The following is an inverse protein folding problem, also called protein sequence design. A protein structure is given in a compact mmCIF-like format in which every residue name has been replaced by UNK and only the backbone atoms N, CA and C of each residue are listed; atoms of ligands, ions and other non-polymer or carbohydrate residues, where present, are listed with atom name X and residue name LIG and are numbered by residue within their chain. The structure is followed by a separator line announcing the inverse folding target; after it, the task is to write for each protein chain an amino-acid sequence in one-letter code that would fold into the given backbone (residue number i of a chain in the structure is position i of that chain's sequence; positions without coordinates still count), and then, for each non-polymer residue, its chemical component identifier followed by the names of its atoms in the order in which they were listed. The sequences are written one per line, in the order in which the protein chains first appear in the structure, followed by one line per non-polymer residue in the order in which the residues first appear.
data_IF_378038262856
#
_entry.id   IF_378038262856
#
_cell.length_a   1.000
_cell.length_b   1.000
_cell.length_c   1.000
_cell.angle_alpha   90.00
_cell.angle_beta   90.00
_cell.angle_gamma   90.00
#
_symmetry.space_group_name_H-M   'P 1'
#
loop_
_entity.id
_entity.type
_entity.pdbx_description
1 polymer ?
#
# COMPACT_ATOMS: atom_id res chain seq x y z
N UNK A 1 -43.69 42.80 -38.58
CA UNK A 1 -43.48 43.08 -37.09
C UNK A 1 -42.38 42.80 -36.30
N UNK A 2 -41.77 43.74 -36.40
CA UNK A 2 -41.50 44.28 -34.71
C UNK A 2 -40.74 43.33 -33.86
N UNK A 3 -39.73 43.61 -33.18
CA UNK A 3 -38.63 44.40 -32.93
C UNK A 3 -37.63 43.99 -32.44
N UNK A 4 -36.32 44.14 -32.26
CA UNK A 4 -34.99 44.48 -31.90
C UNK A 4 -34.91 44.89 -30.59
N UNK A 5 -33.91 44.52 -29.47
CA UNK A 5 -33.72 45.66 -28.81
C UNK A 5 -31.74 45.05 -28.65
N UNK A 6 -31.39 45.76 -28.79
CA UNK A 6 -29.65 45.62 -28.60
C UNK A 6 -29.84 47.02 -27.50
N UNK A 7 -28.63 47.05 -26.29
CA UNK A 7 -28.29 48.09 -25.73
C UNK A 7 -26.71 48.09 -25.18
N UNK A 8 -25.98 48.89 -25.44
CA UNK A 8 -24.45 48.82 -24.80
C UNK A 8 -24.37 50.29 -23.96
N UNK A 9 -23.31 50.10 -23.45
CA UNK A 9 -22.05 51.13 -23.50
C UNK A 9 -22.17 52.22 -22.48
N UNK A 10 -21.94 52.43 -21.30
CA UNK A 10 -21.30 54.40 -21.35
C UNK A 10 -20.15 53.70 -20.38
N UNK A 11 -19.05 54.70 -20.75
CA UNK A 11 -17.50 55.08 -20.20
C UNK A 11 -17.64 56.52 -19.49
N UNK A 12 -17.41 56.82 -18.52
CA UNK A 12 -16.60 58.34 -17.65
C UNK A 12 -16.71 58.32 -16.56
N UNK A 13 -15.80 58.33 -15.52
CA UNK A 13 -14.25 59.61 -16.06
C UNK A 13 -14.41 60.23 -14.85
N UNK A 14 -13.48 60.96 -13.60
CA UNK A 14 -13.13 61.55 -13.15
C UNK A 14 -13.64 62.14 -11.89
N UNK A 15 -12.47 62.70 -10.44
CA UNK A 15 -12.02 63.72 -9.72
C UNK A 15 -12.38 63.80 -8.50
N UNK A 16 -11.06 63.11 -7.53
CA UNK A 16 -10.45 63.18 -6.59
C UNK A 16 -11.22 64.12 -5.28
N UNK A 17 -10.73 63.71 -4.61
CA UNK A 17 -10.07 64.96 -3.28
C UNK A 17 -9.80 64.13 -1.98
N UNK A 18 -8.73 64.69 -1.63
CA UNK A 18 -7.40 64.35 -0.57
C UNK A 18 -8.03 63.68 0.51
N UNK A 19 -7.06 63.12 1.64
CA UNK A 19 -6.82 62.53 2.61
C UNK A 19 -6.99 63.61 3.54
N UNK A 20 -7.30 62.66 4.78
CA UNK A 20 -5.55 62.19 5.82
C UNK A 20 -5.73 60.84 6.53
N UNK A 21 -4.48 60.47 6.44
CA UNK A 21 -4.20 59.23 7.35
C UNK A 21 -4.21 59.09 8.94
N UNK A 22 -5.22 58.33 9.49
CA UNK A 22 -4.52 57.78 10.59
C UNK A 22 -5.50 56.77 11.34
N UNK A 23 -4.96 55.70 11.56
CA UNK A 23 -5.46 54.83 12.16
C UNK A 23 -5.43 52.98 11.94
N UNK A 24 -4.09 52.68 12.14
CA UNK A 24 -4.48 50.65 11.74
C UNK A 24 -4.83 50.44 12.83
N UNK A 25 -6.26 49.15 12.00
CA UNK A 25 -6.58 48.47 12.62
C UNK A 25 -6.85 47.28 11.58
N UNK A 26 -6.34 46.63 11.80
CA UNK A 26 -6.08 45.59 10.98
C UNK A 26 -6.33 44.13 11.80
N UNK A 27 -7.83 44.43 11.91
CA UNK A 27 -8.45 43.45 12.16
C UNK A 27 -8.18 41.78 11.29
N UNK A 28 -7.04 41.01 11.56
CA UNK A 28 -7.54 40.28 10.60
C UNK A 28 -8.92 38.81 11.17
N UNK A 29 -9.56 39.10 10.57
CA UNK A 29 -10.51 37.90 10.17
C UNK A 29 -9.75 36.95 9.94
N UNK A 30 -9.26 36.09 10.62
CA UNK A 30 -8.91 34.39 10.32
C UNK A 30 -9.87 33.87 9.40
N UNK A 31 -10.30 33.85 8.19
CA UNK A 31 -11.16 32.71 8.22
C UNK A 31 -10.82 31.57 9.06
N UNK A 32 -12.14 31.17 10.18
CA UNK A 32 -12.32 30.20 10.86
C UNK A 32 -12.29 28.82 8.95
N UNK A 33 -11.03 28.45 8.72
CA UNK A 33 -11.12 27.04 8.16
C UNK A 33 -11.63 26.43 8.88
N UNK A 34 -13.22 25.76 8.72
CA UNK A 34 -13.81 24.72 9.07
C UNK A 34 -12.85 23.71 8.90
N UNK A 35 -12.23 22.97 9.99
CA UNK A 35 -11.70 22.18 9.61
C UNK A 35 -12.65 20.63 9.61
N UNK A 36 -12.99 20.53 8.24
CA UNK A 36 -13.31 19.28 7.71
C UNK A 36 -12.38 18.70 8.00
N UNK A 37 -13.22 17.17 8.88
CA UNK A 37 -11.95 16.37 9.30
C UNK A 37 -11.85 15.33 8.34
N UNK A 38 -10.30 15.75 8.34
CA UNK A 38 -9.53 14.79 7.22
C UNK A 38 -9.89 13.31 7.76
N UNK A 39 -10.28 12.73 7.91
CA UNK A 39 -10.45 11.42 8.17
C UNK A 39 -9.10 10.52 7.90
N UNK A 40 -8.33 10.88 8.69
CA UNK A 40 -7.00 9.96 8.61
C UNK A 40 -7.33 8.91 8.31
N UNK A 41 -6.69 7.93 7.59
CA UNK A 41 -7.11 6.65 7.38
C UNK A 41 -6.31 5.58 8.24
N UNK A 42 -5.49 6.49 9.02
CA UNK A 42 -5.42 5.50 10.91
C UNK A 42 -6.42 5.88 11.71
N UNK A 43 -6.93 6.59 10.94
CA UNK A 43 -8.41 7.14 12.40
C UNK A 43 -9.21 5.32 12.90
N UNK A 44 -9.06 4.72 13.89
CA UNK A 44 -9.63 3.48 14.45
C UNK A 44 -10.83 3.19 13.92
N UNK A 45 -11.86 4.20 14.29
CA UNK A 45 -13.08 3.61 12.78
C UNK A 45 -12.84 3.34 11.67
N UNK A 46 -12.04 3.90 10.93
CA UNK A 46 -12.27 3.72 9.53
C UNK A 46 -11.14 2.32 9.25
N UNK A 47 -10.27 2.09 10.30
CA UNK A 47 -9.36 1.00 10.27
C UNK A 47 -10.59 0.13 10.93
N UNK A 48 -11.71 -0.13 11.61
CA UNK A 48 -12.45 -0.88 12.48
C UNK A 48 -13.19 -1.36 11.24
N UNK A 49 -13.72 -0.34 9.95
CA UNK A 49 -14.57 -0.30 8.80
C UNK A 49 -13.99 -1.08 8.02
N UNK A 50 -12.65 -1.39 7.50
CA UNK A 50 -11.94 -2.08 7.10
C UNK A 50 -11.51 -3.29 7.28
N UNK A 51 -11.46 -3.74 8.34
CA UNK A 51 -11.51 -4.54 9.37
C UNK A 51 -12.55 -6.05 8.90
N UNK A 52 -13.88 -5.35 9.51
CA UNK A 52 -14.92 -5.32 9.43
C UNK A 52 -15.09 -6.29 7.68
N UNK A 53 -15.20 -5.47 6.71
CA UNK A 53 -15.05 -5.35 5.51
C UNK A 53 -14.15 -6.76 4.89
N UNK A 54 -13.17 -6.78 5.47
CA UNK A 54 -12.32 -7.76 5.01
C UNK A 54 -12.81 -9.25 5.88
N UNK A 55 -12.56 -9.49 7.21
CA UNK A 55 -13.74 -10.29 8.28
C UNK A 55 -14.94 -10.98 7.46
N UNK A 56 -15.87 -10.02 6.70
CA UNK A 56 -16.91 -10.46 5.84
C UNK A 56 -16.46 -11.30 4.97
N UNK A 57 -15.12 -10.97 3.69
CA UNK A 57 -14.64 -11.66 3.04
C UNK A 57 -13.92 -12.79 2.98
N UNK A 58 -13.67 -13.02 4.82
CA UNK A 58 -12.98 -14.21 4.93
C UNK A 58 -14.21 -15.20 4.99
N UNK A 59 -15.19 -15.03 4.70
CA UNK A 59 -16.13 -15.81 5.03
C UNK A 59 -15.83 -17.35 3.75
N UNK A 60 -16.19 -18.54 4.09
CA UNK A 60 -15.72 -19.63 3.23
C UNK A 60 -16.60 -19.70 2.11
N UNK A 61 -16.89 -20.13 0.75
CA UNK A 61 -17.19 -20.07 -0.28
C UNK A 61 -17.31 -21.36 -1.26
N UNK A 62 -18.40 -22.05 -1.52
CA UNK A 62 -18.24 -23.01 -2.38
C UNK A 62 -19.02 -22.77 -3.63
N UNK A 63 -18.34 -22.38 -5.16
CA UNK A 63 -19.48 -22.14 -6.12
C UNK A 63 -18.77 -23.14 -7.44
N UNK A 64 -20.05 -23.38 -8.07
CA UNK A 64 -19.53 -24.05 -9.51
C UNK A 64 -20.54 -22.44 -10.41
N UNK A 65 -19.50 -21.57 -10.96
CA UNK A 65 -20.24 -20.65 -11.65
C UNK A 65 -19.85 -21.26 -13.24
N UNK A 66 -20.68 -21.81 -13.88
CA UNK A 66 -21.17 -22.10 -15.13
C UNK A 66 -21.41 -21.12 -16.35
N UNK A 67 -20.73 -20.24 -16.97
CA UNK A 67 -20.99 -19.02 -17.71
C UNK A 67 -22.24 -17.75 -17.33
N UNK A 68 -21.96 -17.60 -16.18
CA UNK A 68 -22.36 -16.57 -15.52
C UNK A 68 -22.53 -14.91 -15.44
N UNK A 69 -22.77 -14.00 -16.10
CA UNK A 69 -21.92 -12.57 -15.67
C UNK A 69 -21.50 -12.38 -14.55
N UNK A 70 -20.12 -11.42 -14.74
CA UNK A 70 -19.93 -10.82 -13.62
C UNK A 70 -20.63 -10.07 -12.56
N UNK A 71 -21.67 -9.15 -12.91
CA UNK A 71 -22.06 -8.41 -12.00
C UNK A 71 -23.13 -9.31 -11.30
N UNK A 72 -23.55 -10.53 -11.64
CA UNK A 72 -23.78 -11.54 -10.89
C UNK A 72 -23.70 -12.08 -10.24
N UNK A 73 -22.46 -12.62 -10.27
CA UNK A 73 -21.78 -13.53 -9.32
C UNK A 73 -20.84 -12.21 -8.75
N UNK A 74 -20.24 -10.59 -8.39
CA UNK A 74 -20.44 -9.99 -7.71
C UNK A 74 -21.21 -9.79 -6.23
N UNK A 75 -22.93 -9.54 -6.93
CA UNK A 75 -24.13 -8.93 -6.39
C UNK A 75 -23.92 -10.45 -5.45
N UNK A 76 -24.15 -11.46 -5.67
CA UNK A 76 -24.26 -12.67 -4.85
C UNK A 76 -23.40 -12.99 -3.72
N UNK A 77 -21.93 -12.83 -4.02
CA UNK A 77 -20.67 -12.44 -3.48
C UNK A 77 -20.79 -10.92 -2.18
N UNK A 78 -21.75 -10.32 -2.41
CA UNK A 78 -22.01 -9.07 -1.80
C UNK A 78 -23.46 -9.42 -1.05
N UNK A 79 -24.27 -9.98 -1.54
CA UNK A 79 -25.38 -10.93 -0.54
C UNK A 79 -25.10 -11.98 0.40
N UNK A 80 -24.18 -12.87 0.40
CA UNK A 80 -23.57 -13.86 0.77
C UNK A 80 -22.84 -13.41 2.01
N UNK A 81 -21.96 -12.64 2.14
CA UNK A 81 -20.25 -11.84 2.60
C UNK A 81 -21.46 -10.56 3.58
N UNK A 82 -22.44 -9.99 2.98
CA UNK A 82 -22.24 -8.28 3.46
C UNK A 82 -21.53 -7.54 3.30
N UNK A 83 -20.08 -8.05 2.83
CA UNK A 83 -19.56 -7.19 2.31
C UNK A 83 -19.79 -5.71 1.87
N UNK A 84 -18.97 -4.03 2.03
CA UNK A 84 -19.19 -3.17 0.77
C UNK A 84 -18.39 -3.60 -0.07
N UNK A 85 -18.51 -3.94 -0.94
CA UNK A 85 -18.08 -4.07 -2.32
C UNK A 85 -18.19 -3.54 -3.42
N UNK A 86 -17.07 -2.40 -3.85
CA UNK A 86 -17.78 -1.53 -4.91
C UNK A 86 -16.76 -1.88 -6.51
N UNK A 87 -17.30 -2.55 -6.84
CA UNK A 87 -16.65 -2.67 -8.56
C UNK A 87 -17.05 -1.36 -9.33
N UNK A 88 -15.74 -1.82 -10.06
CA UNK A 88 -15.27 -0.35 -10.72
C UNK A 88 -15.83 -1.00 -12.33
N UNK A 89 -17.19 -0.75 -12.84
CA UNK A 89 -17.88 -1.09 -13.96
C UNK A 89 -17.02 0.14 -15.62
N UNK A 90 -17.19 -0.31 -16.14
CA UNK A 90 -17.53 0.21 -17.45
C UNK A 90 -18.75 1.41 -17.71
N UNK A 91 -18.97 2.39 -17.18
CA UNK A 91 -19.90 3.25 -17.52
C UNK A 91 -19.84 3.82 -18.71
N UNK A 92 -21.11 4.85 -19.08
CA UNK A 92 -21.58 5.72 -19.84
C UNK A 92 -20.00 7.27 -20.12
N UNK A 93 -19.30 6.93 -18.79
CA UNK A 93 -18.49 8.32 -18.84
C UNK A 93 -16.61 7.65 -18.67
N UNK A 94 -17.04 6.40 -18.74
CA UNK A 94 -15.61 5.64 -18.63
C UNK A 94 -15.68 4.15 -19.45
N UNK A 95 -14.98 4.79 -20.73
CA UNK A 95 -14.49 3.46 -21.26
C UNK A 95 -13.63 2.64 -20.78
N UNK A 96 -12.88 3.00 -19.43
CA UNK A 96 -12.00 1.61 -18.61
C UNK A 96 -12.49 1.09 -17.20
N UNK A 97 -13.29 0.01 -17.13
CA UNK A 97 -13.70 -0.58 -16.05
C UNK A 97 -13.49 -2.06 -16.43
N UNK A 98 -14.82 -2.87 -15.60
CA UNK A 98 -14.72 -4.36 -15.86
C UNK A 98 -16.08 -4.45 -16.62
N UNK A 99 -16.32 -5.41 -17.52
CA UNK A 99 -17.37 -5.50 -18.35
C UNK A 99 -18.45 -6.40 -17.43
N UNK A 100 -19.33 -5.65 -16.96
CA UNK A 100 -20.84 -6.17 -16.12
C UNK A 100 -21.23 -7.88 -16.92
N UNK A 101 -21.15 -7.84 -18.28
CA UNK A 101 -22.09 -8.77 -18.92
C UNK A 101 -20.50 -9.80 -18.72
N UNK A 102 -19.58 -9.58 -19.03
CA UNK A 102 -18.41 -10.78 -19.13
C UNK A 102 -18.91 -11.90 -18.36
N UNK A 103 -18.33 -12.87 -19.09
CA UNK A 103 -18.91 -14.55 -18.52
C UNK A 103 -17.83 -14.57 -18.03
N UNK A 104 -18.22 -15.44 -16.66
CA UNK A 104 -16.92 -16.12 -15.66
C UNK A 104 -17.84 -17.59 -15.55
N UNK A 105 -16.63 -18.15 -15.75
CA UNK A 105 -16.75 -20.07 -15.40
C UNK A 105 -15.29 -20.66 -14.80
N UNK A 106 -15.75 -20.75 -13.60
CA UNK A 106 -14.81 -21.50 -12.21
C UNK A 106 -15.73 -22.13 -11.42
N UNK A 107 -14.77 -23.28 -10.87
CA UNK A 107 -14.91 -23.86 -9.47
C UNK A 107 -14.11 -23.67 -8.63
N UNK A 108 -14.37 -23.25 -7.48
CA UNK A 108 -14.42 -23.13 -6.07
C UNK A 108 -14.80 -23.69 -5.03
N UNK A 109 -14.25 -24.34 -4.27
CA UNK A 109 -14.70 -25.54 -3.59
C UNK A 109 -13.91 -25.07 -1.77
N UNK A 110 -14.26 -24.61 -0.73
CA UNK A 110 -14.29 -23.79 0.38
C UNK A 110 -13.08 -22.83 0.64
N UNK A 111 -12.73 -21.85 -0.17
CA UNK A 111 -12.49 -21.00 -0.81
C UNK A 111 -12.86 -19.27 -0.21
N UNK A 112 -11.87 -19.18 0.81
CA UNK A 112 -12.83 -17.62 0.89
C UNK A 112 -13.19 -16.64 -0.03
N UNK A 113 -14.59 -15.48 0.39
CA UNK A 113 -15.14 -14.26 -0.91
C UNK A 113 -14.31 -13.84 -1.35
N UNK A 114 -12.78 -13.39 -0.63
CA UNK A 114 -11.65 -12.91 -1.40
C UNK A 114 -11.37 -13.11 -2.33
N UNK A 115 -10.90 -14.88 -1.96
CA UNK A 115 -9.99 -15.82 -2.80
C UNK A 115 -10.78 -15.80 -4.00
N UNK A 116 -12.17 -16.13 -3.67
CA UNK A 116 -13.10 -16.70 -5.37
C UNK A 116 -12.75 -15.07 -6.03
N UNK A 117 -12.91 -13.60 -5.54
CA UNK A 117 -13.08 -12.36 -5.92
C UNK A 117 -11.73 -12.16 -6.87
N UNK A 118 -10.53 -12.53 -6.23
CA UNK A 118 -9.91 -12.79 -6.84
C UNK A 118 -9.28 -13.59 -7.91
N UNK A 119 -9.66 -15.05 -7.55
CA UNK A 119 -9.58 -15.58 -9.30
C UNK A 119 -10.50 -15.15 -10.34
N UNK A 120 -11.93 -14.34 -10.00
CA UNK A 120 -13.11 -14.03 -11.26
C UNK A 120 -12.39 -12.89 -11.24
N UNK A 121 -11.30 -12.12 -11.01
CA UNK A 121 -10.29 -11.07 -11.54
C UNK A 121 -9.51 -11.76 -11.98
N UNK A 122 -8.61 -12.36 -12.28
CA UNK A 122 -7.74 -13.19 -12.82
C UNK A 122 -8.31 -13.36 -14.05
N UNK A 123 -9.59 -14.24 -13.88
CA UNK A 123 -10.22 -14.69 -15.47
C UNK A 123 -10.82 -13.86 -16.16
N UNK A 124 -11.77 -12.62 -15.33
CA UNK A 124 -11.88 -10.83 -16.28
C UNK A 124 -10.96 -10.33 -17.11
N UNK A 125 -9.98 -10.39 -16.30
CA UNK A 125 -8.42 -9.40 -16.54
C UNK A 125 -8.01 -10.33 -17.77
N UNK A 126 -7.52 -11.43 -18.31
CA UNK A 126 -7.57 -12.50 -19.49
C UNK A 126 -8.23 -11.99 -20.42
N UNK A 127 -8.10 -11.49 -21.02
CA UNK A 127 -8.50 -10.57 -22.35
C UNK A 127 -9.21 -9.57 -22.54
N UNK A 128 -8.95 -8.84 -21.45
CA UNK A 128 -9.51 -7.46 -21.62
C UNK A 128 -8.29 -6.42 -21.76
N UNK A 129 -9.33 -4.97 -22.74
CA UNK A 129 -8.05 -3.64 -23.10
C UNK A 129 -7.52 -3.00 -21.85
N UNK A 130 -7.69 -3.73 -20.50
CA UNK A 130 -7.20 -2.90 -19.47
C UNK A 130 -5.75 -3.41 -19.53
N UNK A 131 -4.47 -2.51 -18.93
CA UNK A 131 -3.38 -3.61 -18.35
C UNK A 131 -3.29 -4.70 -17.05
N UNK A 132 -4.21 -4.09 -16.00
CA UNK A 132 -4.41 -5.16 -15.17
C UNK A 132 -5.58 -4.78 -14.39
N UNK A 133 -6.36 -5.74 -13.82
CA UNK A 133 -6.91 -5.42 -12.35
C UNK A 133 -6.89 -6.15 -11.20
N UNK A 134 -6.89 -5.24 -10.15
CA UNK A 134 -6.91 -5.71 -8.80
C UNK A 134 -7.99 -5.08 -8.28
N UNK A 135 -7.43 -5.54 -6.79
CA UNK A 135 -8.66 -4.37 -5.30
C UNK A 135 -7.89 -3.60 -4.68
N UNK A 136 -8.06 -2.71 -3.75
CA UNK A 136 -7.86 -1.95 -2.58
C UNK A 136 -9.14 -1.94 -1.72
N UNK A 137 -8.69 -1.33 -0.84
CA UNK A 137 -9.46 -0.40 0.26
C UNK A 137 -10.09 1.14 0.06
N UNK A 138 -11.49 1.62 0.15
CA UNK A 138 -11.45 2.79 -0.19
C UNK A 138 -11.11 3.89 1.06
N UNK A 139 -10.94 4.65 1.38
CA UNK A 139 -10.54 5.59 2.34
C UNK A 139 -11.95 5.90 3.14
N UNK A 140 -13.13 5.34 3.13
CA UNK A 140 -13.73 5.00 3.85
C UNK A 140 -14.23 3.18 4.55
N UNK A 141 -13.24 2.64 4.39
CA UNK A 141 -13.73 1.43 4.63
C UNK A 141 -14.17 0.29 3.82
N UNK A 142 -14.94 0.86 2.11
CA UNK A 142 -14.95 0.03 1.02
C UNK A 142 -14.13 -1.05 0.47
N UNK A 143 -14.39 -2.22 0.10
CA UNK A 143 -13.43 -2.63 -0.78
C UNK A 143 -13.78 -2.50 -2.13
N UNK A 144 -12.79 -1.84 -3.03
CA UNK A 144 -13.12 -1.85 -4.52
C UNK A 144 -12.19 -2.68 -5.47
N UNK A 145 -12.58 -3.39 -6.71
CA UNK A 145 -11.99 -3.56 -7.06
C UNK A 145 -12.06 -3.21 -8.97
N UNK A 146 -11.11 -3.64 -9.52
CA UNK A 146 -10.77 -3.42 -10.86
C UNK A 146 -9.92 -2.84 -11.87
N UNK A 147 -9.79 -2.56 -12.59
CA UNK A 147 -8.47 -2.17 -13.02
C UNK A 147 -7.74 -0.87 -12.53
N UNK A 148 -6.28 -1.00 -12.81
CA UNK A 148 -5.24 -0.37 -11.76
C UNK A 148 -5.47 1.21 -12.49
N UNK A 149 -5.76 2.07 -13.81
CA UNK A 149 -5.79 3.09 -14.45
C UNK A 149 -7.08 3.61 -13.34
N UNK A 150 -7.93 3.10 -13.12
CA UNK A 150 -8.77 3.61 -12.59
C UNK A 150 -8.67 3.58 -10.89
N UNK A 151 -7.93 2.49 -9.90
CA UNK A 151 -7.66 2.88 -8.73
C UNK A 151 -6.56 3.30 -8.69
N UNK A 152 -5.65 4.22 -9.93
CA UNK A 152 -5.03 5.22 -9.87
C UNK A 152 -5.08 6.50 -9.23
N UNK A 153 -6.59 6.78 -9.07
CA UNK A 153 -7.38 8.02 -8.78
C UNK A 153 -6.81 8.34 -7.20
N UNK A 154 -7.10 7.31 -6.41
CA UNK A 154 -7.29 7.40 -5.09
C UNK A 154 -5.50 6.88 -4.41
N UNK A 155 -4.64 8.52 -4.44
CA UNK A 155 -3.73 7.85 -3.83
C UNK A 155 -3.17 8.54 -2.30
N UNK A 156 -2.19 8.44 -1.61
CA UNK A 156 -2.16 8.57 -0.65
C UNK A 156 -0.63 8.55 -0.38
N UNK A 157 0.22 9.99 0.43
CA UNK A 157 1.20 9.28 1.11
C UNK A 157 1.60 8.81 2.50
N UNK A 158 2.37 7.70 2.23
CA UNK A 158 2.43 7.03 3.38
C UNK A 158 4.10 6.97 3.89
N UNK A 159 4.20 6.95 5.36
CA UNK A 159 5.65 7.27 5.39
C UNK A 159 6.24 6.23 6.01
N UNK A 160 7.18 5.00 4.97
CA UNK A 160 7.98 3.82 5.78
C UNK A 160 9.42 4.03 6.60
N UNK A 161 9.58 3.65 8.20
CA UNK A 161 10.53 3.89 8.49
C UNK A 161 11.27 2.80 8.31
N UNK A 162 12.70 2.97 7.43
CA UNK A 162 13.29 2.10 7.23
C UNK A 162 14.87 1.92 7.87
N UNK A 163 15.25 2.85 9.19
CA UNK A 163 16.23 2.89 9.78
C UNK A 163 16.72 1.26 10.39
N UNK A 164 15.71 0.44 10.68
CA UNK A 164 16.11 -0.76 11.25
C UNK A 164 17.05 -1.96 10.18
N UNK A 165 16.23 -1.26 8.84
CA UNK A 165 17.04 -2.30 7.72
C UNK A 165 18.60 -1.79 7.12
N UNK A 166 18.56 -0.33 7.49
CA UNK A 166 19.99 0.56 7.67
C UNK A 166 20.94 0.22 8.81
N UNK A 167 20.54 -0.24 9.11
CA UNK A 167 21.40 -0.93 10.29
C UNK A 167 22.68 -1.72 10.17
N UNK A 168 24.09 -1.68 10.35
CA UNK A 168 24.98 -2.68 10.18
C UNK A 168 25.04 -3.48 11.24
N UNK A 169 24.94 -5.03 10.69
CA UNK A 169 25.27 -6.05 11.96
C UNK A 169 26.93 -5.83 11.59
N UNK A 170 27.62 -5.84 13.20
CA UNK A 170 29.02 -5.94 12.96
C UNK A 170 29.39 -7.51 12.48
N UNK A 171 30.15 -7.73 11.49
CA UNK A 171 30.97 -9.13 11.14
C UNK A 171 31.51 -9.14 12.59
N UNK A 172 31.86 -10.35 13.39
CA UNK A 172 32.50 -11.22 14.15
C UNK A 172 33.50 -11.81 13.52
N UNK A 173 33.52 -12.32 12.39
CA UNK A 173 34.09 -13.14 11.78
C UNK A 173 35.73 -13.14 12.03
N UNK A 174 36.33 -11.94 12.56
CA UNK A 174 37.74 -11.83 12.91
C UNK A 174 37.82 -11.79 14.38
N UNK A 175 37.68 -12.64 14.93
CA UNK A 175 37.53 -13.05 16.72
C UNK A 175 38.93 -13.12 16.70
N UNK A 176 39.87 -12.25 17.47
CA UNK A 176 41.51 -12.25 18.25
C UNK A 176 41.75 -14.16 18.35
N UNK A 177 42.35 -14.68 17.75
CA UNK A 177 42.77 -15.95 18.40
C UNK A 177 43.72 -15.61 19.06
N UNK A 178 43.46 -15.89 20.33
CA UNK A 178 44.07 -15.90 21.80
C UNK A 178 45.08 -17.28 21.90
N UNK A 179 46.42 -17.30 21.42
CA UNK A 179 47.21 -17.86 21.47
C UNK A 179 47.93 -18.10 22.99
N UNK A 180 47.46 -19.18 23.97
CA UNK A 180 47.49 -19.21 25.18
C UNK A 180 49.00 -19.48 25.73
N UNK A 181 49.45 -20.29 24.69
CA UNK A 181 51.61 -20.60 25.05
C UNK A 181 52.18 -18.94 24.80
N UNK A 182 52.22 -18.63 24.34
CA UNK A 182 52.53 -16.76 24.47
C UNK A 182 52.40 -16.19 25.59
N UNK A 183 51.00 -16.34 26.36
CA UNK A 183 51.07 -15.43 27.63
C UNK A 183 51.44 -16.60 28.82
N UNK A 184 51.20 -17.65 28.40
CA UNK A 184 51.79 -18.90 29.09
C UNK A 184 53.78 -18.85 29.46
N UNK A 185 54.44 -18.21 28.08
CA UNK A 185 55.99 -18.20 28.43
C UNK A 185 55.75 -16.58 28.71
N UNK A 186 55.26 -15.86 28.42
CA UNK A 186 55.09 -14.23 30.07
C UNK A 186 55.23 -14.55 31.12
N UNK A 187 54.24 -15.19 31.65
CA UNK A 187 54.03 -15.28 32.90
C UNK A 187 55.05 -16.60 33.66
N UNK A 188 55.89 -17.67 32.92
CA UNK A 188 56.41 -18.10 33.53
C UNK A 188 57.51 -17.69 34.07
N UNK A 189 58.16 -16.32 33.74
CA UNK A 189 59.77 -15.97 33.53
C UNK A 189 60.13 -14.66 34.64
N UNK A 190 59.84 -15.33 35.87
CA UNK A 190 60.55 -13.94 37.26
C UNK A 190 61.47 -13.41 36.35
N UNK A 191 61.88 -12.40 36.21
CA UNK A 191 62.64 -11.31 36.09
C UNK A 191 62.91 -10.21 35.67
N UNK A 192 62.59 -9.19 36.01
CA UNK A 192 63.05 -7.75 35.96
C UNK A 192 62.60 -6.59 34.58
N UNK A 193 62.27 -5.77 34.58
CA UNK A 193 62.42 -4.50 34.10
C UNK A 193 61.44 -3.99 33.17
N UNK A 194 60.89 -2.74 33.46
CA UNK A 194 60.76 -1.40 32.66
C UNK A 194 59.78 -1.86 31.35
N UNK A 195 58.46 -1.65 31.25
CA UNK A 195 57.72 -0.52 30.49
C UNK A 195 57.95 -0.88 29.14
N UNK A 196 56.81 -1.38 28.49
CA UNK A 196 56.32 -0.96 27.10
C UNK A 196 55.00 -2.45 26.82
N UNK A 197 53.81 -1.36 27.37
CA UNK A 197 52.34 -2.15 26.71
C UNK A 197 52.55 -2.14 25.35
N UNK A 198 52.43 -3.52 24.81
CA UNK A 198 52.53 -3.56 23.67
C UNK A 198 51.22 -4.84 23.65
N UNK A 199 49.65 -4.01 23.37
CA UNK A 199 49.26 -4.87 23.77
C UNK A 199 49.06 -6.19 22.56
N UNK A 200 48.46 -7.77 23.07
CA UNK A 200 49.11 -8.57 21.91
C UNK A 200 47.63 -8.81 20.94
N UNK A 201 46.80 -7.45 20.92
CA UNK A 201 46.02 -7.23 19.93
C UNK A 201 46.29 -6.94 19.01
N UNK A 202 46.73 -7.09 17.73
CA UNK A 202 47.80 -6.64 16.81
C UNK A 202 46.80 -6.45 15.65
N UNK A 203 46.03 -5.24 15.42
CA UNK A 203 45.23 -4.77 14.80
C UNK A 203 45.31 -5.30 13.26
N UNK A 204 44.61 -6.15 12.62
CA UNK A 204 44.92 -6.86 11.22
C UNK A 204 44.01 -6.12 10.63
N UNK A 205 43.35 -4.69 11.16
CA UNK A 205 41.47 -4.55 10.57
C UNK A 205 41.79 -4.63 9.14
N UNK A 206 41.10 -5.67 8.37
CA UNK A 206 40.73 -5.48 7.10
C UNK A 206 39.36 -4.92 7.26
N UNK A 207 39.77 -3.37 6.41
CA UNK A 207 38.31 -2.76 6.34
C UNK A 207 37.31 -3.73 5.70
N UNK A 208 36.52 -4.05 6.30
CA UNK A 208 35.29 -4.21 6.25
C UNK A 208 34.71 -3.25 5.35
N UNK A 209 34.50 -3.69 3.88
CA UNK A 209 33.63 -2.03 3.23
C UNK A 209 32.40 -1.97 3.90
N UNK A 210 32.07 -1.14 4.57
CA UNK A 210 30.58 -0.74 5.83
C UNK A 210 29.66 0.04 4.53
N UNK A 211 28.71 -0.84 3.68
CA UNK A 211 28.32 -0.28 2.52
C UNK A 211 27.69 1.47 3.23
N UNK A 212 27.85 1.92 2.35
CA UNK A 212 27.55 3.57 2.93
C UNK A 212 26.23 3.65 2.83
N UNK A 213 25.30 4.68 3.62
CA UNK A 213 24.02 4.20 4.17
C UNK A 213 23.17 4.78 3.03
N UNK A 214 23.54 5.39 2.32
CA UNK A 214 23.13 5.76 0.65
C UNK A 214 22.74 4.57 0.18
N UNK A 215 23.96 4.00 -0.24
CA UNK A 215 23.75 2.84 -1.06
C UNK A 215 22.68 2.07 -0.27
N UNK A 216 22.86 1.49 0.52
CA UNK A 216 21.75 0.47 1.08
C UNK A 216 20.12 1.53 0.85
N UNK A 217 20.16 2.83 0.99
CA UNK A 217 18.74 3.18 0.95
C UNK A 217 18.33 3.16 -0.81
N UNK A 218 19.68 3.41 -1.56
CA UNK A 218 19.46 3.01 -2.64
C UNK A 218 18.64 2.04 -3.24
N UNK A 219 19.25 0.47 -2.68
CA UNK A 219 19.25 -0.82 -2.97
C UNK A 219 17.80 -0.78 -2.26
N UNK A 220 17.42 -0.61 -1.55
CA UNK A 220 15.98 -0.83 -0.91
C UNK A 220 14.52 -0.09 -1.57
N UNK A 221 15.13 1.07 -2.07
CA UNK A 221 14.24 1.79 -3.12
C UNK A 221 14.04 0.97 -4.70
N UNK A 222 15.45 0.79 -5.08
CA UNK A 222 15.60 0.08 -6.31
C UNK A 222 14.55 -1.34 -6.23
N UNK A 223 14.87 -2.07 -5.34
CA UNK A 223 14.25 -3.50 -4.94
C UNK A 223 13.08 -3.51 -4.78
N UNK A 224 11.96 -2.57 -3.85
CA UNK A 224 10.86 -1.65 -3.94
C UNK A 224 9.91 -1.86 -5.28
N UNK A 225 10.84 -0.54 -6.31
CA UNK A 225 10.42 -0.02 -7.64
C UNK A 225 10.35 -1.81 -8.44
N UNK A 226 11.51 -2.29 -8.27
CA UNK A 226 11.52 -4.07 -8.89
C UNK A 226 10.39 -5.07 -8.80
N UNK A 227 10.39 -4.65 -7.76
CA UNK A 227 9.51 -5.84 -6.86
C UNK A 227 8.12 -5.57 -7.02
N UNK A 228 7.80 -4.20 -6.90
CA UNK A 228 6.08 -3.82 -6.05
C UNK A 228 5.88 -3.35 -7.42
N UNK A 229 4.61 -3.87 -8.12
CA UNK A 229 3.77 -3.11 -9.14
C UNK A 229 4.37 -2.31 -10.37
N UNK A 230 6.08 -2.73 -10.94
CA UNK A 230 7.11 -1.81 -11.49
C UNK A 230 6.57 -0.82 -12.42
N UNK A 231 5.60 -1.07 -13.11
CA UNK A 231 4.75 -0.20 -14.32
C UNK A 231 4.14 1.04 -13.59
N UNK A 232 3.86 1.26 -12.37
CA UNK A 232 3.44 2.07 -11.40
C UNK A 232 4.09 2.81 -11.20
N UNK A 233 5.39 3.05 -11.00
CA UNK A 233 6.26 3.80 -10.40
C UNK A 233 6.62 4.80 -11.71
N UNK A 234 6.38 6.27 -11.16
CA UNK A 234 6.72 7.25 -12.32
C UNK A 234 8.66 7.37 -13.09
N UNK A 235 9.28 7.00 -12.64
CA UNK A 235 10.62 6.55 -12.06
C UNK A 235 10.51 5.11 -13.56
N UNK A 236 9.85 4.39 -13.47
CA UNK A 236 9.93 3.46 -14.32
C UNK A 236 8.89 3.65 -16.01
N UNK A 237 8.12 5.16 -15.69
CA UNK A 237 7.32 5.61 -16.60
C UNK A 237 6.26 5.30 -16.41
N UNK A 238 5.43 4.71 -15.49
CA UNK A 238 4.09 4.91 -14.72
C UNK A 238 3.54 6.22 -14.27
N UNK A 239 2.89 6.29 -13.91
CA UNK A 239 2.20 7.40 -13.51
C UNK A 239 1.55 8.06 -12.00
N UNK A 240 1.14 6.37 -11.01
CA UNK A 240 0.90 6.09 -10.17
C UNK A 240 1.38 6.19 -8.88
N UNK A 241 2.87 5.78 -8.81
CA UNK A 241 3.40 6.02 -7.57
C UNK A 241 4.70 6.54 -7.46
N UNK A 242 5.03 7.34 -6.54
CA UNK A 242 6.64 8.11 -6.66
C UNK A 242 6.87 8.04 -5.02
N UNK A 243 8.29 7.50 -5.16
CA UNK A 243 9.43 7.57 -3.63
C UNK A 243 10.34 8.18 -3.34
N UNK A 244 10.45 9.04 -2.15
CA UNK A 244 11.76 9.98 -2.04
C UNK A 244 11.83 9.54 -0.64
N UNK A 245 12.87 9.48 -0.28
CA UNK A 245 14.07 9.36 1.28
C UNK A 245 14.02 10.54 1.81
N UNK A 246 13.61 10.58 3.23
CA UNK A 246 14.34 11.91 3.62
C UNK A 246 14.46 11.03 4.81
N UNK A 247 15.88 11.25 5.44
CA UNK A 247 16.28 11.03 6.68
C UNK A 247 16.04 9.45 6.97
N UNK A 248 16.36 8.45 6.92
CA UNK A 248 15.90 7.17 6.76
C UNK A 248 14.49 6.91 6.80
N UNK A 249 13.11 7.03 6.30
CA UNK A 249 12.18 6.97 6.12
C UNK A 249 11.76 7.62 5.02
N UNK A 250 11.13 6.57 4.29
CA UNK A 250 10.24 6.40 2.55
C UNK A 250 9.39 7.00 2.40
N UNK A 251 8.80 8.50 1.62
CA UNK A 251 7.72 9.18 1.20
C UNK A 251 7.14 8.65 0.16
N UNK A 252 6.38 7.69 0.17
CA UNK A 252 5.43 6.76 -0.93
C UNK A 252 4.15 7.71 -1.28
N UNK A 253 3.96 8.41 -2.35
CA UNK A 253 2.58 8.57 -2.70
C UNK A 253 2.22 7.57 -3.38
N UNK A 254 1.48 6.61 -3.78
CA UNK A 254 0.82 5.40 -4.35
C UNK A 254 -0.65 5.04 -3.64
N UNK A 255 -1.60 4.12 -4.38
CA UNK A 255 -2.63 3.83 -4.26
C UNK A 255 -2.43 2.53 -3.12
N UNK A 256 -3.98 2.12 -2.59
CA UNK A 256 -3.76 1.72 -0.95
C UNK A 256 -2.93 0.03 -2.44
N UNK A 257 -3.71 -0.31 -3.08
CA UNK A 257 -3.09 -1.69 -3.76
C UNK A 257 -1.45 -1.84 -3.49
N UNK A 258 -0.85 -0.52 -3.97
CA UNK A 258 0.63 -0.95 -4.38
C UNK A 258 1.35 -0.37 -2.60
N UNK A 259 0.34 0.05 -1.53
CA UNK A 259 0.99 0.42 -0.28
C UNK A 259 0.48 -1.12 0.08
N UNK A 260 -0.68 -1.96 0.03
CA UNK A 260 -0.36 -3.19 0.20
C UNK A 260 0.95 -4.40 -0.01
N UNK A 261 0.93 -4.42 -1.58
CA UNK A 261 2.09 -5.07 -2.14
C UNK A 261 3.45 -4.57 -1.08
N UNK A 262 3.48 -3.33 -0.15
CA UNK A 262 4.82 -2.90 0.24
C UNK A 262 4.99 -3.48 1.85
N UNK A 263 3.90 -3.71 2.44
CA UNK A 263 3.91 -4.16 3.49
C UNK A 263 2.64 -4.59 4.02
N UNK A 264 1.56 -4.80 3.29
CA UNK A 264 0.26 -5.32 3.34
C UNK A 264 -0.69 -4.63 4.17
N UNK A 265 -1.26 -5.36 5.32
CA UNK A 265 -2.24 -3.91 6.11
C UNK A 265 -1.95 -3.94 7.63
N UNK A 266 -1.19 -3.33 8.35
CA UNK A 266 -0.59 -3.30 9.56
C UNK A 266 -1.76 -4.02 10.54
N UNK A 267 -3.04 -3.54 10.13
CA UNK A 267 -3.67 -3.23 11.31
C UNK A 267 -4.01 -5.28 11.14
N UNK A 268 -3.78 -5.63 9.84
CA UNK A 268 -4.10 -7.15 10.08
C UNK A 268 -3.12 -7.99 10.61
N UNK A 269 -3.57 -9.06 11.21
CA UNK A 269 -2.46 -10.25 11.55
C UNK A 269 -1.58 -10.88 10.60
N UNK A 270 -0.45 -10.36 10.62
CA UNK A 270 1.32 -10.73 9.76
C UNK A 270 0.93 -11.88 9.53
N UNK A 271 0.38 -13.16 10.52
CA UNK A 271 0.26 -14.19 10.21
C UNK A 271 -0.98 -15.04 8.45
N UNK A 272 -1.95 -14.31 8.82
CA UNK A 272 -2.63 -13.68 7.86
C UNK A 272 -2.74 -12.98 6.05
N UNK A 273 -1.12 -12.51 6.46
CA UNK A 273 -1.17 -11.84 5.22
C UNK A 273 0.29 -12.96 4.24
N UNK A 274 -0.10 -13.26 2.89
CA UNK A 274 0.46 -14.03 2.17
C UNK A 274 1.47 -13.23 0.95
N UNK A 275 2.27 -13.13 1.17
CA UNK A 275 3.21 -12.33 0.19
C UNK A 275 4.13 -13.44 -0.45
N UNK A 276 3.68 -13.56 -1.84
CA UNK A 276 4.45 -14.43 -2.95
C UNK A 276 5.02 -13.47 -4.25
N UNK A 277 5.69 -13.96 -5.12
CA UNK A 277 5.90 -13.97 -6.51
C UNK A 277 5.32 -15.13 -7.77
N UNK A 278 4.96 -13.92 -8.04
CA UNK A 278 4.26 -14.41 -9.66
C UNK A 278 4.88 -13.26 -10.81
N UNK A 279 5.80 -14.02 -11.97
CA UNK A 279 6.12 -13.38 -12.81
C UNK A 279 7.32 -12.13 -12.32
N UNK A 280 8.11 -12.83 -11.66
CA UNK A 280 8.86 -11.31 -10.74
C UNK A 280 8.15 -9.99 -9.94
N UNK A 281 6.98 -10.21 -9.99
CA UNK A 281 6.51 -9.34 -8.99
C UNK A 281 6.01 -9.79 -7.73
N UNK A 282 5.78 -9.23 -6.68
CA UNK A 282 5.47 -9.57 -5.55
C UNK A 282 3.77 -8.85 -5.58
N UNK A 283 3.15 -9.82 -5.12
CA UNK A 283 1.41 -9.96 -5.06
C UNK A 283 1.50 -10.72 -2.99
N UNK A 284 0.46 -9.80 -2.53
CA UNK A 284 0.14 -10.01 -1.56
C UNK A 284 -0.79 -10.14 -1.18
N UNK A 285 -1.62 -11.59 -0.70
CA UNK A 285 -3.27 -11.79 -0.79
C UNK A 285 -3.38 -11.61 1.03
N UNK A 286 -4.65 -11.68 1.40
CA UNK A 286 -5.37 -11.95 2.63
C UNK A 286 -6.10 -13.08 3.05
N UNK A 287 -5.44 -14.03 3.54
CA UNK A 287 -6.17 -14.69 4.27
C UNK A 287 -6.66 -15.20 5.26
N UNK A 288 -7.87 -15.57 5.60
CA UNK A 288 -8.24 -16.04 6.88
C UNK A 288 -8.16 -17.62 7.79
N UNK A 289 -7.38 -18.46 7.01
CA UNK A 289 -7.58 -19.87 7.42
C UNK A 289 -7.63 -20.14 8.51
N UNK A 290 -9.52 -20.43 8.95
CA UNK A 290 -9.65 -21.78 10.25
C UNK A 290 -9.76 -21.46 11.35
N UNK A 291 -10.40 -20.53 11.46
CA UNK A 291 -11.44 -20.70 13.28
C UNK A 291 -12.69 -20.67 12.67
N UNK A 292 -13.34 -20.92 11.93
CA UNK A 292 -14.73 -21.16 11.24
C UNK A 292 -15.92 -22.13 11.66
N UNK A 293 -14.81 -23.33 12.14
CA UNK A 293 -15.37 -24.42 12.56
C UNK A 293 -15.19 -24.63 14.02
N UNK A 294 -14.94 -23.68 15.18
CA UNK A 294 -15.37 -23.50 16.52
C UNK A 294 -16.46 -22.21 16.44
N UNK A 295 -16.85 -21.63 15.25
CA UNK A 295 -17.79 -20.98 14.75
C UNK A 295 -19.20 -21.24 14.70
N UNK A 296 -19.48 -23.08 14.79
CA UNK A 296 -20.39 -23.23 14.31
C UNK A 296 -21.31 -22.78 13.01
N UNK A 297 -20.53 -22.39 11.88
CA UNK A 297 -21.04 -21.82 10.91
C UNK A 297 -20.55 -22.44 9.38
N UNK A 298 -21.04 -23.32 9.76
CA UNK A 298 -21.38 -24.08 8.29
C UNK A 298 -22.39 -23.91 7.54
N UNK A 299 -22.41 -23.12 6.62
CA UNK A 299 -23.68 -22.86 5.14
C UNK A 299 -22.97 -22.85 4.05
N UNK A 300 -22.95 -24.34 3.45
CA UNK A 300 -22.39 -24.45 2.75
C UNK A 300 -23.93 -24.36 1.77
N UNK A 301 -23.91 -22.91 0.96
CA UNK A 301 -24.22 -22.74 -0.35
C UNK A 301 -24.57 -22.98 -1.45
N UNK A 302 -25.29 -24.03 -2.23
CA UNK A 302 -25.08 -24.59 -3.14
C UNK A 302 -26.07 -23.48 -4.22
N UNK A 303 -25.45 -22.87 -5.38
CA UNK A 303 -26.36 -22.02 -6.14
C UNK A 303 -27.01 -23.07 -6.87
N UNK A 304 -27.01 -24.44 -7.04
CA UNK A 304 -27.74 -24.95 -7.82
C UNK A 304 -29.38 -25.37 -7.23
N UNK A 305 -29.73 -24.41 -5.73
CA UNK A 305 -30.67 -24.75 -5.36
C UNK A 305 -31.26 -23.67 -5.55
N UNK A 306 -32.30 -23.53 -6.54
CA UNK A 306 -33.25 -22.96 -6.59
C UNK A 306 -34.47 -23.77 -6.55
N UNK A 307 -35.88 -23.39 -5.75
CA UNK A 307 -36.94 -23.94 -5.46
C UNK A 307 -37.49 -24.72 -7.28
#
# INVERSE_FOLDING_TARGET
MKRRNRCGVLVAGLAGMLSPIAGFGVGLSVPVVSARAQFSEDDPRVVAVKRMTLMRLMKPVTVNLEDHRLEDVVQFIKDVTQADIEPIWIDEKHDVGLDPDATVTLKAKQVTALQLLEMVLERVSDGSDFEAATWQFTKYGGFEFGPKERLNVHRRVEIYDINDLLMDVPDYDNAPRFDLNTVFQAGGQTGGGGGGGQSPFQDQGTDIQRRDREEKVQDITDLIMATVEPEQWVDNGGEAATMREIRGSLFVNAPDYVHRQIIGYPWWPSRYQHAGMKNGRRYVSLDGSYDFAEAGLETTIDINATP
#
